data_IF_803092792348
#
_entry.id   IF_803092792348
#
_cell.length_a   1.000
_cell.length_b   1.000
_cell.length_c   1.000
_cell.angle_alpha   90.00
_cell.angle_beta   90.00
_cell.angle_gamma   90.00
#
_symmetry.space_group_name_H-M   'P 1'
#
loop_
_entity.id
_entity.type
_entity.pdbx_description
1 polymer ?
#
# COMPACT_ATOMS: atom_id res chain seq x y z
N UNK A 1 8.96 -43.21 66.06
CA UNK A 1 8.38 -41.34 66.04
C UNK A 1 9.40 -40.84 65.12
N UNK A 2 8.89 -40.06 64.32
CA UNK A 2 7.59 -38.88 63.75
C UNK A 2 7.95 -39.26 62.24
N UNK A 3 6.45 -38.73 61.38
CA UNK A 3 6.14 -39.44 60.72
C UNK A 3 6.42 -38.37 59.36
N UNK A 4 6.64 -38.88 58.15
CA UNK A 4 7.10 -38.58 56.74
C UNK A 4 5.80 -38.05 56.51
N UNK A 5 6.03 -36.16 56.45
CA UNK A 5 4.62 -35.39 55.97
C UNK A 5 4.72 -35.10 54.15
N UNK A 6 4.32 -36.16 53.14
CA UNK A 6 4.07 -35.17 52.19
C UNK A 6 3.41 -35.21 52.21
N UNK A 7 2.90 -33.39 51.33
CA UNK A 7 1.59 -33.31 51.13
C UNK A 7 1.97 -32.04 49.66
N UNK A 8 1.86 -32.56 48.82
CA UNK A 8 1.78 -31.48 47.23
C UNK A 8 1.67 -30.05 47.40
N UNK A 9 2.75 -29.46 46.58
CA UNK A 9 2.69 -28.01 46.16
C UNK A 9 2.12 -28.64 45.04
N UNK A 10 1.07 -27.53 45.06
CA UNK A 10 -0.30 -26.81 43.89
C UNK A 10 0.27 -25.76 43.58
N UNK A 11 0.97 -25.46 42.66
CA UNK A 11 1.79 -24.73 41.94
C UNK A 11 0.77 -24.52 40.50
N UNK A 12 -0.40 -23.67 40.81
CA UNK A 12 -0.96 -23.56 39.65
C UNK A 12 -0.46 -21.87 38.94
N UNK A 13 0.52 -22.48 38.12
CA UNK A 13 0.87 -21.59 36.68
C UNK A 13 -0.15 -21.61 36.13
N UNK A 14 -1.41 -20.63 36.29
CA UNK A 14 -1.92 -19.77 34.72
C UNK A 14 -1.09 -19.31 34.00
N UNK A 15 -1.23 -20.10 32.93
CA UNK A 15 -0.34 -19.04 31.37
C UNK A 15 -1.29 -18.47 30.88
N UNK A 16 -1.26 -17.24 31.50
CA UNK A 16 -1.79 -16.05 30.31
C UNK A 16 -1.63 -16.23 28.93
N UNK A 17 -1.88 -16.58 28.17
CA UNK A 17 -1.33 -16.54 26.69
C UNK A 17 -2.05 -15.21 26.31
N UNK A 18 -1.02 -14.01 26.36
CA UNK A 18 -1.73 -12.86 25.77
C UNK A 18 -0.96 -12.73 24.27
N UNK A 19 -1.67 -13.18 23.58
CA UNK A 19 -1.49 -12.84 22.34
C UNK A 19 -1.19 -11.50 22.02
N UNK A 20 -0.30 -10.90 21.97
CA UNK A 20 -0.04 -9.24 21.25
C UNK A 20 -0.16 -9.63 20.16
N UNK A 21 -1.58 -9.26 19.82
CA UNK A 21 -1.64 -8.68 18.08
C UNK A 21 -0.23 -7.71 17.73
N UNK A 22 0.45 -7.79 17.44
CA UNK A 22 1.50 -6.61 16.97
C UNK A 22 1.39 -6.23 15.68
N UNK A 23 0.01 -5.50 15.37
CA UNK A 23 -0.22 -5.14 14.36
C UNK A 23 1.35 -3.81 14.08
N UNK A 24 2.26 -4.58 13.06
CA UNK A 24 3.11 -3.94 12.54
C UNK A 24 2.37 -2.72 11.76
N UNK A 25 3.08 -1.22 12.35
CA UNK A 25 2.84 0.05 11.76
C UNK A 25 2.86 -0.11 10.30
N UNK A 26 1.58 -0.07 10.02
CA UNK A 26 1.63 0.23 8.44
C UNK A 26 1.93 1.70 7.95
N UNK A 27 3.69 1.63 7.48
CA UNK A 27 4.34 2.72 6.55
C UNK A 27 2.77 3.57 5.88
N UNK A 28 2.88 4.67 6.38
CA UNK A 28 2.07 5.37 5.67
C UNK A 28 2.63 5.61 4.19
N UNK A 29 1.95 5.52 3.46
CA UNK A 29 2.04 5.87 1.74
C UNK A 29 2.27 6.88 1.29
N UNK A 30 2.40 7.14 -0.17
CA UNK A 30 2.97 8.61 -0.57
C UNK A 30 1.79 9.24 -0.44
N UNK A 31 0.62 9.09 -0.61
CA UNK A 31 -0.53 9.80 -0.41
C UNK A 31 -0.41 10.32 1.01
N UNK A 32 -0.76 9.27 1.56
CA UNK A 32 -1.10 9.44 3.34
C UNK A 32 0.15 10.53 3.94
N UNK A 33 1.51 10.37 3.25
CA UNK A 33 2.26 11.46 3.67
C UNK A 33 2.10 12.87 3.52
N UNK A 34 1.87 12.83 1.89
CA UNK A 34 1.37 14.19 1.00
C UNK A 34 0.21 14.98 2.04
N UNK A 35 -0.90 14.79 2.33
CA UNK A 35 -1.97 14.51 3.48
C UNK A 35 -1.53 15.41 3.95
N UNK A 36 -0.90 14.59 5.32
CA UNK A 36 -0.38 14.55 6.78
C UNK A 36 0.51 15.97 6.52
N UNK A 37 1.71 16.42 5.61
CA UNK A 37 2.33 17.93 5.24
C UNK A 37 1.27 18.53 4.94
N UNK A 38 0.52 18.12 4.04
CA UNK A 38 -0.58 19.52 3.75
C UNK A 38 -1.20 20.13 4.88
N UNK A 39 -1.96 19.33 5.52
CA UNK A 39 -2.66 19.32 6.37
C UNK A 39 -1.99 20.51 7.91
N UNK A 40 -0.86 19.85 8.28
CA UNK A 40 0.15 20.63 9.18
C UNK A 40 0.76 21.67 8.90
N UNK A 41 0.98 21.70 7.49
CA UNK A 41 1.72 22.94 6.86
C UNK A 41 0.41 24.31 6.71
N UNK A 42 -0.45 24.43 6.57
CA UNK A 42 -1.40 24.96 5.68
C UNK A 42 -2.09 25.47 6.99
N UNK A 43 -2.39 24.32 7.85
CA UNK A 43 -3.34 24.25 9.51
C UNK A 43 -4.86 23.99 8.75
N UNK A 44 -5.09 22.89 8.33
CA UNK A 44 -6.33 22.76 7.62
C UNK A 44 -7.05 22.10 9.18
N UNK A 45 -8.49 21.97 9.29
CA UNK A 45 -8.82 21.44 9.77
C UNK A 45 -9.34 19.97 9.60
N UNK A 46 -9.13 19.12 8.53
CA UNK A 46 -8.93 17.95 7.34
C UNK A 46 -8.95 18.08 6.17
N UNK A 47 -8.74 16.89 5.79
CA UNK A 47 -8.61 16.80 4.08
C UNK A 47 -9.30 17.49 3.60
N UNK A 48 -9.54 18.09 2.18
CA UNK A 48 -10.56 18.66 1.15
C UNK A 48 -10.18 18.48 -0.15
N UNK A 49 -11.16 18.36 -1.06
CA UNK A 49 -10.91 17.89 -2.25
C UNK A 49 -9.75 18.41 -3.10
N UNK A 50 -9.07 19.85 -2.15
CA UNK A 50 -8.13 20.26 -3.08
C UNK A 50 -6.95 19.48 -2.87
N UNK A 51 -7.04 18.79 -1.50
CA UNK A 51 -5.28 18.25 -0.70
C UNK A 51 -5.76 17.14 -1.58
N UNK A 52 -6.97 16.40 -1.24
CA UNK A 52 -7.26 14.93 -2.53
C UNK A 52 -6.52 15.38 -3.54
N UNK A 53 -6.98 15.99 -4.44
CA UNK A 53 -6.34 16.73 -5.84
C UNK A 53 -5.23 16.74 -5.92
N UNK A 54 -4.12 17.05 -5.29
CA UNK A 54 -3.00 17.56 -5.19
C UNK A 54 -1.69 16.37 -4.36
N UNK A 55 -2.48 15.75 -3.47
CA UNK A 55 -2.07 14.76 -3.18
C UNK A 55 -1.99 13.03 -3.99
N UNK A 56 -3.09 13.67 -5.16
CA UNK A 56 -3.30 12.22 -5.47
C UNK A 56 -2.37 12.41 -6.96
N UNK A 57 -2.20 13.78 -7.29
CA UNK A 57 -1.17 13.96 -8.80
C UNK A 57 0.13 13.40 -8.27
N UNK A 58 0.72 13.99 -6.82
CA UNK A 58 2.24 13.85 -6.39
C UNK A 58 2.55 12.35 -6.46
N UNK A 59 1.67 11.86 -5.07
CA UNK A 59 1.79 10.22 -5.07
C UNK A 59 1.72 9.13 -6.76
N UNK A 60 0.76 9.55 -7.46
CA UNK A 60 0.73 9.17 -8.93
C UNK A 60 1.69 9.33 -9.64
N UNK A 61 2.49 10.37 -9.61
CA UNK A 61 3.62 10.76 -10.28
C UNK A 61 4.73 9.93 -10.05
N UNK A 62 5.09 10.00 -8.22
CA UNK A 62 6.29 9.02 -7.92
C UNK A 62 6.04 7.33 -8.49
N UNK A 63 4.71 7.03 -7.97
CA UNK A 63 4.50 5.76 -8.72
C UNK A 63 5.23 5.36 -9.95
N UNK A 64 4.49 6.23 -10.69
CA UNK A 64 4.59 6.18 -12.19
C UNK A 64 6.60 6.27 -12.44
N UNK A 65 6.87 6.75 -11.83
CA UNK A 65 8.60 6.81 -12.13
C UNK A 65 8.75 5.56 -11.03
N UNK A 66 8.89 4.93 -10.03
CA UNK A 66 8.17 3.54 -9.63
C UNK A 66 8.14 2.30 -10.40
N UNK A 67 7.61 2.32 -11.07
CA UNK A 67 6.22 1.27 -12.03
C UNK A 67 7.95 1.32 -13.29
N UNK A 68 8.33 2.31 -13.53
CA UNK A 68 9.51 2.57 -14.39
C UNK A 68 10.40 1.78 -14.35
N UNK A 69 10.86 2.26 -12.98
CA UNK A 69 12.46 1.71 -12.42
C UNK A 69 12.10 -0.05 -12.06
N UNK A 70 10.95 -0.10 -12.03
CA UNK A 70 10.79 -1.34 -11.60
C UNK A 70 10.58 -2.97 -13.01
N UNK A 71 10.07 -1.79 -14.09
CA UNK A 71 9.86 -2.97 -15.40
C UNK A 71 11.32 -2.63 -16.05
N UNK A 72 12.32 -1.68 -15.84
CA UNK A 72 13.69 -1.73 -15.88
C UNK A 72 14.58 -2.90 -15.07
N UNK A 73 14.40 -2.91 -13.96
CA UNK A 73 14.54 -4.01 -13.18
C UNK A 73 14.29 -5.17 -13.88
N UNK A 74 12.97 -5.48 -14.18
CA UNK A 74 12.44 -6.47 -14.61
C UNK A 74 13.20 -7.16 -16.14
N UNK A 75 13.65 -6.32 -16.78
CA UNK A 75 14.29 -6.07 -18.14
C UNK A 75 15.77 -6.65 -17.98
N UNK A 76 16.69 -6.20 -16.75
CA UNK A 76 18.09 -6.01 -16.97
C UNK A 76 17.95 -7.81 -15.59
N UNK A 77 16.98 -8.12 -15.45
CA UNK A 77 17.47 -9.50 -13.94
C UNK A 77 16.41 -10.70 -14.95
N UNK A 78 15.21 -10.45 -16.22
CA UNK A 78 14.19 -11.62 -16.48
C UNK A 78 14.83 -12.17 -17.35
N UNK A 79 13.97 -13.05 -17.87
CA UNK A 79 13.90 -13.67 -19.26
C UNK A 79 13.13 -12.88 -20.27
N UNK A 80 14.14 -12.34 -21.60
CA UNK A 80 13.11 -11.24 -22.51
C UNK A 80 11.62 -11.86 -22.78
N UNK A 81 11.24 -12.93 -22.89
CA UNK A 81 10.14 -13.34 -23.26
C UNK A 81 9.03 -13.13 -22.10
N UNK A 82 9.72 -13.10 -20.89
CA UNK A 82 8.50 -12.52 -19.90
C UNK A 82 8.52 -10.85 -19.71
N UNK A 83 9.45 -10.39 -19.94
CA UNK A 83 9.68 -8.71 -20.26
C UNK A 83 8.45 -8.31 -20.85
N UNK A 84 8.92 -9.30 -22.31
CA UNK A 84 7.73 -9.00 -23.47
C UNK A 84 6.34 -8.78 -23.02
N UNK A 85 6.11 -10.33 -22.35
CA UNK A 85 4.77 -10.32 -21.70
C UNK A 85 4.02 -9.27 -20.98
N UNK A 86 4.91 -8.94 -20.04
CA UNK A 86 4.70 -7.65 -18.74
C UNK A 86 4.51 -6.63 -19.50
N UNK A 87 5.34 -6.32 -20.38
CA UNK A 87 5.40 -5.00 -21.35
C UNK A 87 3.72 -5.21 -22.04
N UNK A 88 3.75 -6.04 -22.55
CA UNK A 88 2.38 -6.22 -23.06
C UNK A 88 1.12 -6.12 -22.22
N UNK A 89 1.15 -6.83 -21.07
CA UNK A 89 0.22 -6.20 -19.84
C UNK A 89 0.44 -5.01 -19.49
N UNK A 90 1.64 -4.48 -19.27
CA UNK A 90 1.57 -2.87 -18.94
C UNK A 90 0.92 -1.25 -19.72
N UNK A 91 0.84 -1.99 -21.21
CA UNK A 91 0.25 -0.85 -22.13
C UNK A 91 -1.14 -1.46 -21.43
N UNK A 92 -1.83 -2.93 -21.71
CA UNK A 92 -3.38 -2.69 -21.74
C UNK A 92 -3.99 -2.29 -20.23
N UNK A 93 -2.97 -2.49 -19.28
CA UNK A 93 -3.05 -1.94 -18.14
C UNK A 93 -3.25 -0.31 -18.10
N UNK A 94 -2.43 0.10 -18.40
CA UNK A 94 -2.44 1.67 -18.72
C UNK A 94 -3.76 1.95 -19.41
N UNK A 95 -4.64 1.68 -20.14
CA UNK A 95 -5.65 1.83 -21.12
C UNK A 95 -7.03 1.54 -20.33
N UNK A 96 -6.90 0.39 -19.71
CA UNK A 96 -7.74 0.19 -18.77
C UNK A 96 -8.26 1.05 -17.63
N UNK A 97 -6.85 1.40 -16.65
CA UNK A 97 -6.93 2.26 -15.83
C UNK A 97 -7.70 3.81 -16.50
N UNK A 98 -7.01 4.15 -17.83
CA UNK A 98 -7.36 6.01 -17.86
C UNK A 98 -8.95 5.37 -18.01
N UNK A 99 -9.28 4.59 -18.88
CA UNK A 99 -11.19 4.34 -18.96
C UNK A 99 -11.36 4.32 -17.54
N UNK A 100 -10.90 3.27 -16.82
CA UNK A 100 -12.09 2.86 -15.54
C UNK A 100 -12.24 4.05 -14.67
N UNK A 101 -11.03 4.83 -14.34
CA UNK A 101 -10.90 5.91 -13.90
C UNK A 101 -11.92 7.01 -14.21
N UNK A 102 -11.72 7.55 -15.61
CA UNK A 102 -12.50 8.54 -16.55
C UNK A 102 -14.04 8.29 -16.03
N UNK A 103 -14.77 6.87 -16.06
CA UNK A 103 -15.76 6.49 -15.94
C UNK A 103 -15.91 6.62 -14.44
N UNK A 104 -15.19 6.34 -13.20
CA UNK A 104 -15.30 6.82 -11.74
C UNK A 104 -15.50 8.00 -11.68
N UNK A 105 -14.59 9.04 -12.63
CA UNK A 105 -14.60 10.61 -12.55
C UNK A 105 -16.39 10.98 -12.95
N UNK A 106 -16.53 10.64 -13.90
CA UNK A 106 -17.88 10.89 -15.14
C UNK A 106 -19.14 10.49 -13.77
N UNK A 107 -18.74 9.00 -12.83
CA UNK A 107 -20.22 8.71 -12.36
C UNK A 107 -20.09 9.19 -10.76
N UNK A 108 -18.85 9.60 -10.14
CA UNK A 108 -19.06 9.97 -8.70
C UNK A 108 -18.39 11.45 -8.46
N UNK A 109 -18.07 11.95 -9.16
CA UNK A 109 -17.50 13.09 -8.97
C UNK A 109 -15.52 13.02 -8.74
N UNK A 110 -15.28 14.49 -8.64
CA UNK A 110 -14.12 14.68 -8.07
C UNK A 110 -14.48 14.53 -6.37
N UNK A 111 -13.48 14.38 -5.70
CA UNK A 111 -11.80 14.25 -6.48
C UNK A 111 -11.54 13.13 -7.59
N UNK A 112 -12.24 12.04 -7.75
CA UNK A 112 -11.97 10.84 -8.25
C UNK A 112 -11.27 10.95 -9.38
N UNK A 113 -11.23 11.85 -10.34
CA UNK A 113 -10.42 11.73 -11.25
C UNK A 113 -8.78 12.27 -11.13
N UNK A 114 -8.22 11.96 -9.84
CA UNK A 114 -7.28 12.42 -9.73
C UNK A 114 -6.95 10.84 -8.65
N UNK A 115 -8.15 10.54 -7.75
CA UNK A 115 -7.59 10.03 -6.63
C UNK A 115 -7.70 8.38 -7.60
N UNK A 116 -8.68 7.95 -8.34
CA UNK A 116 -8.56 6.68 -8.94
C UNK A 116 -7.32 6.14 -9.54
N UNK A 117 -6.54 7.01 -10.27
CA UNK A 117 -5.46 6.60 -11.32
C UNK A 117 -4.33 6.76 -10.23
N UNK A 118 -4.50 7.42 -9.04
CA UNK A 118 -3.15 7.34 -7.80
C UNK A 118 -3.18 6.01 -7.10
N UNK A 119 -4.50 5.37 -6.59
CA UNK A 119 -4.75 3.71 -6.50
C UNK A 119 -4.06 2.90 -6.95
N UNK A 120 -4.88 3.31 -8.47
CA UNK A 120 -3.87 1.54 -9.07
C UNK A 120 -2.41 1.65 -9.67
N UNK A 121 -2.31 3.51 -10.16
CA UNK A 121 -0.75 3.13 -9.89
C UNK A 121 0.12 2.75 -8.52
N UNK A 122 -0.69 2.71 -7.48
CA UNK A 122 0.01 2.01 -6.12
C UNK A 122 -0.18 0.84 -6.10
N UNK A 123 -1.42 -0.02 -6.82
CA UNK A 123 -1.39 -1.25 -6.83
C UNK A 123 -0.22 -1.86 -7.94
N UNK A 124 -0.16 -0.82 -8.75
CA UNK A 124 0.61 -1.47 -10.25
C UNK A 124 2.38 -1.68 -9.47
N UNK A 125 2.48 -0.95 -9.08
CA UNK A 125 3.96 -0.69 -7.84
C UNK A 125 3.70 -2.38 -7.21
N UNK A 126 3.12 -2.60 -6.42
CA UNK A 126 2.93 -3.83 -5.53
C UNK A 126 2.87 -5.18 -6.19
N UNK A 127 2.02 -5.03 -7.54
CA UNK A 127 2.43 -6.14 -8.60
C UNK A 127 3.93 -6.55 -9.01
N UNK A 128 4.16 -4.75 -9.31
CA UNK A 128 5.28 -4.85 -9.97
C UNK A 128 6.54 -5.34 -9.44
N UNK A 129 6.37 -4.97 -7.75
CA UNK A 129 7.06 -5.40 -7.19
C UNK A 129 7.24 -7.06 -6.67
N UNK A 130 5.88 -7.72 -6.55
CA UNK A 130 5.92 -9.48 -6.38
C UNK A 130 6.38 -9.96 -7.55
N UNK A 131 6.97 -9.45 -8.94
CA UNK A 131 7.59 -9.99 -10.28
C UNK A 131 8.92 -10.00 -10.31
N UNK A 132 9.80 -9.03 -8.91
CA UNK A 132 10.99 -9.38 -8.85
C UNK A 132 11.43 -9.97 -7.03
N UNK A 133 10.51 -10.10 -6.65
CA UNK A 133 10.85 -11.05 -5.18
C UNK A 133 10.88 -12.43 -5.89
#
# INVERSE_FOLDING_TARGET
MTKLKNSLLSLCLIFVVETANAQNPVEPDLYSQCVDEIIQKQHLPSINNAVVEVCSEHARSLYEQQIVQLLDQIKTTGNPERYNKIMKSQRLWKQYVDQECQNAGDYIGSPMYGFCPMLEYQHRVEQLQEYIN
#
